data_IF_757348247585
#
_entry.id   IF_757348247585
#
_cell.length_a   1.000
_cell.length_b   1.000
_cell.length_c   1.000
_cell.angle_alpha   90.00
_cell.angle_beta   90.00
_cell.angle_gamma   90.00
#
_symmetry.space_group_name_H-M   'P 1'
#
loop_
_entity.id
_entity.type
_entity.pdbx_description
1 polymer ?
#
# COMPACT_ATOMS: atom_id res chain seq x y z
N UNK A 1 16.85 25.53 -11.90
CA UNK A 1 17.34 24.90 -11.03
C UNK A 1 16.96 25.14 -9.41
N UNK A 2 16.10 24.85 -8.66
CA UNK A 2 16.17 25.91 -7.42
C UNK A 2 17.54 25.27 -6.53
N UNK A 3 18.20 26.33 -6.58
CA UNK A 3 19.34 26.53 -5.82
C UNK A 3 19.51 25.58 -4.45
N UNK A 4 20.32 25.16 -4.16
CA UNK A 4 20.90 24.51 -2.66
C UNK A 4 21.16 25.73 -2.12
N UNK A 5 20.78 25.99 -0.74
CA UNK A 5 20.96 26.86 0.23
C UNK A 5 22.21 26.24 1.31
N UNK A 6 23.30 26.85 1.00
CA UNK A 6 24.55 26.75 1.71
C UNK A 6 24.35 26.06 3.38
N UNK A 7 23.36 26.72 3.96
CA UNK A 7 22.85 26.34 5.16
C UNK A 7 22.05 24.80 5.30
N UNK A 8 21.44 24.44 4.40
CA UNK A 8 20.72 23.08 4.18
C UNK A 8 22.23 22.11 4.03
N UNK A 9 22.71 22.29 3.07
CA UNK A 9 23.82 21.43 2.71
C UNK A 9 24.80 21.21 3.80
N UNK A 10 25.59 21.92 4.79
CA UNK A 10 25.93 21.58 5.90
C UNK A 10 25.18 20.74 6.88
N UNK A 11 23.90 21.65 7.25
CA UNK A 11 23.03 20.69 8.08
C UNK A 11 22.79 18.89 8.05
N UNK A 12 22.95 18.98 6.44
CA UNK A 12 22.29 17.13 5.86
C UNK A 12 23.74 16.59 6.19
N UNK A 13 25.15 17.33 5.54
CA UNK A 13 26.68 16.53 6.34
C UNK A 13 26.14 16.32 7.72
N UNK A 14 26.03 17.18 8.94
CA UNK A 14 26.45 16.57 9.72
C UNK A 14 25.50 15.57 10.55
N UNK A 15 23.92 15.47 9.60
CA UNK A 15 22.69 14.37 10.34
C UNK A 15 23.47 13.34 9.49
N UNK A 16 23.87 13.40 8.18
CA UNK A 16 24.90 11.83 6.92
C UNK A 16 26.03 11.56 8.36
N UNK A 17 26.77 12.20 9.00
CA UNK A 17 27.61 11.66 9.22
C UNK A 17 27.31 11.15 10.74
N UNK A 18 26.10 11.62 11.64
CA UNK A 18 25.82 11.38 13.29
C UNK A 18 24.84 9.64 12.76
N UNK A 19 24.19 9.93 11.70
CA UNK A 19 23.82 8.26 11.13
C UNK A 19 24.49 7.13 10.46
N UNK A 20 25.69 7.43 10.05
CA UNK A 20 26.10 7.08 9.24
C UNK A 20 25.47 6.27 7.39
N UNK A 21 24.93 7.34 7.07
CA UNK A 21 24.05 7.57 5.82
C UNK A 21 24.84 8.38 4.83
N UNK A 22 24.27 8.14 3.76
CA UNK A 22 24.39 9.20 2.30
C UNK A 22 23.95 10.72 2.53
N UNK A 23 24.44 11.27 2.29
CA UNK A 23 23.72 12.82 2.08
C UNK A 23 23.10 12.57 1.03
N UNK A 24 22.64 12.11 0.61
CA UNK A 24 21.54 12.17 -0.75
C UNK A 24 20.44 11.69 0.01
N UNK A 25 20.36 10.51 1.09
CA UNK A 25 19.64 9.73 1.69
C UNK A 25 18.94 10.75 2.72
N UNK A 26 19.86 11.87 3.07
CA UNK A 26 19.30 13.08 4.40
C UNK A 26 18.05 13.74 3.30
N UNK A 27 18.94 14.24 1.91
CA UNK A 27 18.21 15.19 1.26
C UNK A 27 17.23 14.44 0.42
N UNK A 28 16.75 13.62 0.10
CA UNK A 28 15.66 12.92 -0.33
C UNK A 28 14.69 13.11 1.17
N UNK A 29 14.80 12.55 2.01
CA UNK A 29 13.90 12.82 3.14
C UNK A 29 13.88 14.19 3.42
N UNK A 30 14.15 14.91 3.37
CA UNK A 30 14.02 16.23 3.82
C UNK A 30 13.11 16.77 2.66
N UNK A 31 13.26 16.51 1.70
CA UNK A 31 12.42 17.26 0.19
C UNK A 31 10.74 16.13 0.14
N UNK A 32 10.90 14.84 0.84
CA UNK A 32 9.98 14.27 1.34
C UNK A 32 9.06 15.00 2.00
N UNK A 33 9.61 15.38 3.25
CA UNK A 33 8.66 16.38 4.40
C UNK A 33 8.35 17.31 4.02
N UNK A 34 9.10 17.99 3.18
CA UNK A 34 8.50 19.46 2.48
C UNK A 34 7.33 19.23 1.20
N UNK A 35 7.35 18.20 0.95
CA UNK A 35 6.51 18.17 -0.09
C UNK A 35 5.21 17.22 0.26
N UNK A 36 5.32 16.61 1.26
CA UNK A 36 4.19 15.67 1.78
C UNK A 36 4.03 15.12 3.17
N UNK A 37 4.79 16.06 3.90
CA UNK A 37 4.50 16.27 5.87
C UNK A 37 5.27 15.13 6.30
N UNK A 38 5.68 14.11 5.61
CA UNK A 38 5.98 12.65 5.86
C UNK A 38 6.99 12.15 5.44
N UNK A 39 8.08 11.47 6.42
CA UNK A 39 8.94 10.14 6.12
C UNK A 39 8.66 8.62 5.72
N UNK A 40 7.42 9.02 6.12
CA UNK A 40 7.04 7.18 6.04
C UNK A 40 7.20 6.64 4.53
N UNK A 41 7.97 5.35 4.21
CA UNK A 41 7.98 4.71 3.35
C UNK A 41 6.18 4.39 2.75
N UNK A 42 6.51 4.99 1.27
CA UNK A 42 5.43 4.75 0.28
C UNK A 42 4.64 3.25 -0.53
N UNK A 43 4.43 2.44 0.38
CA UNK A 43 4.54 1.20 0.49
C UNK A 43 3.53 0.99 -0.93
N UNK A 44 2.33 1.70 -0.48
CA UNK A 44 1.07 1.10 -1.11
C UNK A 44 1.46 2.19 -2.59
N UNK A 45 2.35 2.55 -3.10
CA UNK A 45 2.75 2.77 -4.46
C UNK A 45 3.58 2.24 -5.21
N UNK A 46 4.21 1.35 -4.67
CA UNK A 46 5.08 0.27 -5.05
C UNK A 46 3.95 -1.09 -5.63
N UNK A 47 4.52 -1.90 -6.71
CA UNK A 47 4.18 -3.10 -7.10
C UNK A 47 2.95 -2.93 -8.23
N UNK A 48 2.30 -3.59 -8.91
CA UNK A 48 1.68 -4.06 -9.94
C UNK A 48 0.13 -3.32 -9.25
N UNK A 49 0.02 -2.49 -10.09
CA UNK A 49 -2.18 -2.04 -9.55
C UNK A 49 -2.63 -2.94 -9.47
N UNK A 50 -4.43 -3.02 -8.89
CA UNK A 50 -5.20 -4.01 -9.24
C UNK A 50 -5.85 -4.09 -10.66
N UNK A 51 -6.32 -4.72 -10.79
CA UNK A 51 -6.84 -4.84 -12.36
C UNK A 51 -8.50 -4.41 -12.07
N UNK A 52 -9.14 -4.57 -10.72
CA UNK A 52 -10.58 -4.09 -10.96
C UNK A 52 -10.48 -2.72 -9.88
N UNK A 53 -11.24 -1.62 -10.80
CA UNK A 53 -11.24 -0.27 -9.65
C UNK A 53 -11.99 -0.50 -8.56
N UNK A 54 -11.75 0.08 -7.30
CA UNK A 54 -12.97 0.17 -6.34
C UNK A 54 -14.08 0.69 -6.43
N UNK A 55 -14.69 1.24 -7.48
CA UNK A 55 -15.78 1.22 -8.33
C UNK A 55 -16.46 -0.47 -8.65
N UNK A 56 -15.77 -1.08 -9.78
CA UNK A 56 -15.95 -2.14 -9.55
C UNK A 56 -16.16 -3.77 -8.60
N UNK A 57 -15.44 -2.98 -7.50
CA UNK A 57 -15.10 -4.03 -6.18
C UNK A 57 -16.99 -3.60 -5.79
N UNK A 58 -17.34 -2.29 -5.25
CA UNK A 58 -18.64 -1.94 -4.94
C UNK A 58 -19.71 -2.50 -5.86
N UNK A 59 -19.58 -2.67 -7.06
CA UNK A 59 -20.32 -3.68 -7.99
C UNK A 59 -20.41 -4.69 -7.46
N UNK A 60 -19.77 -5.40 -7.33
CA UNK A 60 -19.18 -7.20 -7.52
C UNK A 60 -20.34 -6.98 -5.95
N UNK A 61 -19.53 -6.11 -4.82
CA UNK A 61 -20.46 -6.52 -3.86
C UNK A 61 -21.91 -6.61 -3.93
N UNK A 62 -22.48 -5.29 -4.82
CA UNK A 62 -23.92 -5.41 -4.97
C UNK A 62 -24.00 -6.35 -5.61
N UNK A 63 -23.66 -6.82 -6.45
CA UNK A 63 -24.33 -8.23 -7.61
C UNK A 63 -24.63 -9.77 -6.49
N UNK A 64 -23.25 -9.55 -6.00
CA UNK A 64 -23.26 -10.79 -4.51
C UNK A 64 -24.41 -10.42 -3.60
N UNK A 65 -24.60 -9.32 -3.22
CA UNK A 65 -25.54 -8.98 -2.24
C UNK A 65 -27.31 -9.16 -2.45
N UNK A 66 -27.63 -9.37 -3.89
CA UNK A 66 -28.51 -9.26 -4.06
C UNK A 66 -28.89 -10.65 -5.22
N UNK A 67 -27.80 -11.13 -5.62
CA UNK A 67 -28.20 -12.58 -5.81
C UNK A 67 -26.39 -13.71 -5.19
N UNK A 68 -26.83 -14.11 -4.09
CA UNK A 68 -25.79 -14.29 -3.40
C UNK A 68 -25.19 -16.27 -4.36
N UNK A 69 -26.12 -16.78 -4.85
CA UNK A 69 -25.96 -17.90 -5.59
C UNK A 69 -25.37 -17.89 -6.83
N UNK A 70 -25.16 -16.63 -7.40
CA UNK A 70 -24.26 -15.78 -8.80
C UNK A 70 -23.39 -16.75 -9.08
N UNK A 71 -22.82 -17.09 -9.95
CA UNK A 71 -21.56 -17.97 -10.65
C UNK A 71 -20.32 -16.80 -11.11
N UNK A 72 -18.95 -17.07 -10.72
CA UNK A 72 -17.85 -16.07 -10.92
C UNK A 72 -18.00 -15.44 -12.31
N UNK A 73 -17.92 -16.78 -13.03
CA UNK A 73 -18.22 -16.25 -14.56
C UNK A 73 -19.70 -15.59 -15.62
N UNK A 74 -20.94 -15.47 -14.35
CA UNK A 74 -21.92 -15.05 -14.41
C UNK A 74 -21.32 -12.70 -13.88
N UNK A 75 -20.69 -13.17 -12.90
CA UNK A 75 -20.38 -11.74 -12.35
C UNK A 75 -19.42 -10.73 -13.18
N UNK A 76 -18.63 -11.59 -14.09
CA UNK A 76 -18.04 -10.96 -14.93
C UNK A 76 -18.74 -11.00 -16.48
N UNK A 77 -19.48 -11.43 -16.87
CA UNK A 77 -20.65 -11.41 -18.00
C UNK A 77 -21.69 -9.96 -17.45
N UNK A 78 -21.86 -10.12 -16.76
CA UNK A 78 -23.01 -8.95 -15.99
C UNK A 78 -21.86 -7.32 -15.81
N UNK A 79 -21.32 -7.50 -15.15
CA UNK A 79 -20.41 -5.99 -15.34
C UNK A 79 -19.39 -5.70 -16.53
N UNK A 80 -19.30 -6.99 -17.09
CA UNK A 80 -18.41 -7.08 -18.30
C UNK A 80 -16.78 -6.67 -17.98
N UNK A 81 -16.54 -7.45 -17.09
CA UNK A 81 -15.04 -7.42 -16.33
C UNK A 81 -13.68 -8.24 -17.27
N UNK A 82 -12.77 -7.25 -18.10
CA UNK A 82 -12.09 -8.21 -18.66
C UNK A 82 -10.78 -8.70 -17.58
N UNK A 83 -11.00 -9.38 -17.04
CA UNK A 83 -10.33 -9.86 -15.75
C UNK A 83 -10.25 -11.59 -15.69
N UNK A 84 -9.15 -12.35 -15.02
CA UNK A 84 -9.42 -13.73 -14.63
C UNK A 84 -10.57 -14.28 -13.83
N UNK A 85 -11.45 -15.36 -13.37
CA UNK A 85 -12.23 -15.66 -12.77
C UNK A 85 -11.64 -15.97 -11.32
N UNK A 86 -10.41 -15.99 -11.05
CA UNK A 86 -9.29 -15.54 -9.74
C UNK A 86 -9.39 -14.69 -9.25
N UNK A 87 -9.29 -13.24 -9.51
CA UNK A 87 -9.51 -11.83 -9.75
C UNK A 87 -10.65 -11.55 -9.09
N UNK A 88 -11.71 -11.90 -9.45
CA UNK A 88 -13.09 -12.28 -8.81
C UNK A 88 -13.18 -12.54 -8.06
N UNK A 89 -12.88 -14.15 -7.54
CA UNK A 89 -13.40 -14.70 -6.64
C UNK A 89 -12.50 -14.16 -5.21
N UNK A 90 -11.31 -13.71 -5.41
CA UNK A 90 -10.53 -12.59 -4.12
C UNK A 90 -11.54 -11.61 -3.94
N UNK A 91 -11.75 -10.99 -4.87
CA UNK A 91 -13.02 -9.72 -4.49
C UNK A 91 -14.23 -10.23 -3.65
N UNK A 92 -14.76 -11.42 -3.98
CA UNK A 92 -16.30 -11.80 -3.68
C UNK A 92 -15.43 -12.35 -2.06
N UNK A 93 -14.73 -13.21 -1.70
CA UNK A 93 -13.83 -12.87 -0.75
C UNK A 93 -14.34 -12.09 0.72
N UNK A 94 -13.46 -10.90 0.16
CA UNK A 94 -13.14 -9.93 0.52
C UNK A 94 -14.64 -8.93 0.64
N UNK A 95 -15.66 -9.00 -0.31
CA UNK A 95 -17.25 -8.45 0.10
C UNK A 95 -17.96 -8.91 0.84
N UNK A 96 -17.47 -10.69 1.21
CA UNK A 96 -18.80 -11.02 2.15
C UNK A 96 -18.33 -10.98 3.68
N UNK A 97 -18.63 -9.78 4.57
CA UNK A 97 -18.45 -9.44 5.56
C UNK A 97 -17.74 -10.68 7.09
N UNK A 98 -18.63 -12.11 6.67
CA UNK A 98 -19.03 -13.16 7.72
C UNK A 98 -17.88 -14.24 7.40
N UNK A 99 -17.22 -13.99 6.16
CA UNK A 99 -15.92 -14.92 5.80
C UNK A 99 -14.57 -14.28 5.96
N UNK A 100 -14.89 -12.75 6.53
CA UNK A 100 -13.51 -11.90 6.59
C UNK A 100 -13.43 -12.03 8.31
N UNK A 101 -14.06 -12.53 9.38
CA UNK A 101 -14.16 -12.05 10.51
C UNK A 101 -12.92 -13.37 11.01
N UNK A 102 -12.56 -14.29 9.75
CA UNK A 102 -11.79 -15.61 9.98
C UNK A 102 -10.61 -15.44 9.16
N UNK A 103 -10.15 -13.97 8.73
CA UNK A 103 -8.98 -13.40 8.13
C UNK A 103 -9.08 -12.15 7.95
N UNK A 104 -8.88 -11.56 9.15
CA UNK A 104 -8.99 -10.09 10.10
C UNK A 104 -7.69 -9.13 9.13
N UNK A 105 -6.92 -9.88 8.06
CA UNK A 105 -5.81 -9.25 7.48
C UNK A 105 -6.24 -8.28 6.43
N UNK A 106 -7.19 -8.49 5.71
CA UNK A 106 -7.96 -8.27 4.46
C UNK A 106 -8.27 -6.83 4.76
N UNK A 107 -9.14 -6.30 5.82
CA UNK A 107 -9.89 -5.03 5.82
C UNK A 107 -9.44 -3.37 5.57
N UNK A 108 -8.31 -3.71 6.02
CA UNK A 108 -6.93 -2.61 5.97
C UNK A 108 -5.96 -2.34 5.16
N UNK A 109 -6.46 -2.86 4.11
CA UNK A 109 -5.07 -2.76 2.90
C UNK A 109 -5.92 -2.22 1.84
N UNK A 110 -5.35 -0.78 1.45
CA UNK A 110 -5.23 -0.67 0.14
C UNK A 110 -4.31 -1.71 -0.46
N UNK A 111 -4.75 -2.69 -0.91
CA UNK A 111 -3.44 -3.88 -0.93
C UNK A 111 -2.16 -3.51 -1.67
N UNK A 112 -1.40 -3.11 -1.05
CA UNK A 112 0.16 -3.40 -1.33
C UNK A 112 0.42 -3.55 -0.33
N UNK A 113 1.44 -5.17 -0.84
CA UNK A 113 2.10 -5.85 0.59
C UNK A 113 1.58 -6.19 1.65
N UNK A 114 0.68 -7.62 0.96
CA UNK A 114 0.39 -8.50 2.40
C UNK A 114 1.98 -8.65 2.97
N UNK A 115 2.69 -8.12 4.05
CA UNK A 115 3.54 -8.34 5.05
C UNK A 115 4.56 -9.41 4.48
N UNK A 116 5.65 -9.16 3.36
CA UNK A 116 7.26 -10.27 3.82
C UNK A 116 7.43 -10.11 5.44
N UNK A 117 6.96 -10.26 6.22
CA UNK A 117 7.60 -10.91 7.60
C UNK A 117 8.93 -11.05 7.31
N UNK A 118 9.94 -10.34 6.99
CA UNK A 118 11.18 -10.86 7.68
C UNK A 118 10.93 -9.67 9.13
N UNK A 119 10.75 -10.38 9.99
CA UNK A 119 11.14 -9.67 11.49
C UNK A 119 13.16 -9.36 11.33
N UNK A 120 12.89 -8.03 11.64
CA UNK A 120 14.18 -7.18 11.85
C UNK A 120 14.86 -8.10 13.28
N UNK A 121 15.41 -9.11 13.17
CA UNK A 121 16.08 -9.28 14.67
C UNK A 121 17.02 -7.85 14.86
N UNK A 122 16.69 -7.40 16.06
CA UNK A 122 17.54 -6.46 17.09
C UNK A 122 17.62 -4.87 16.03
N UNK A 123 16.95 -4.14 16.62
CA UNK A 123 17.93 -2.64 17.24
C UNK A 123 17.37 -2.18 18.49
N UNK A 124 17.70 -2.76 19.38
CA UNK A 124 17.39 -1.75 21.13
C UNK A 124 18.45 -0.78 20.92
N UNK A 125 17.57 0.27 20.84
CA UNK A 125 18.46 1.62 21.07
C UNK A 125 18.13 1.68 22.66
N UNK A 126 18.64 1.45 23.46
CA UNK A 126 18.30 1.89 24.97
C UNK A 126 18.48 3.53 25.02
N UNK A 127 17.86 4.47 25.67
CA UNK A 127 17.88 5.55 26.49
C UNK A 127 19.31 6.36 26.58
N UNK A 128 19.96 7.47 25.70
CA UNK A 128 20.02 8.50 26.56
C UNK A 128 20.11 9.82 26.12
#
# INVERSE_FOLDING_TARGET
MRGFSSAVFKKTKEIAECFSVNTNTVYRLEKQMRETGSVKTRTSQRGRKHALTPEDLQNIDRVVQQEPDITIDEIIDKLGLHVCNETVRKAVIIAIPENNAKNSALQNVNYCVTDFRRTPVRLQIRSL
#
